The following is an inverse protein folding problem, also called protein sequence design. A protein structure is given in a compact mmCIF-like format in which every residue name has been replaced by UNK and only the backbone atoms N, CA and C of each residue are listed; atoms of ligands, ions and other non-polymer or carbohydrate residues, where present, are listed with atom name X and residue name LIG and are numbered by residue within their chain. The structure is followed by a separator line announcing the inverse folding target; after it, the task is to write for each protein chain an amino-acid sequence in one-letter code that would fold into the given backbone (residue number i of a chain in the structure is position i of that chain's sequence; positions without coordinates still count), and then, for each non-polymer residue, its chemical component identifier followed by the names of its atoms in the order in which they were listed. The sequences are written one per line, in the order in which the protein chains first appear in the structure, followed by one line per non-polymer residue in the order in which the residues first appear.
data_IF_296701610724
#
_entry.id   IF_296701610724
#
_cell.length_a   1.000
_cell.length_b   1.000
_cell.length_c   1.000
_cell.angle_alpha   90.00
_cell.angle_beta   90.00
_cell.angle_gamma   90.00
#
_symmetry.space_group_name_H-M   'P 1'
#
loop_
_entity.id
_entity.type
_entity.pdbx_description
1 polymer ?
#
# COMPACT_ATOMS: atom_id res chain seq x y z
N UNK A 1 -6.81 3.46 4.54
CA UNK A 1 -6.38 2.70 4.06
C UNK A 1 -5.68 1.54 4.14
N UNK A 2 -4.98 2.15 5.04
CA UNK A 2 -3.95 0.76 5.85
C UNK A 2 -4.58 -0.61 5.90
N UNK A 3 -5.60 -0.02 6.65
CA UNK A 3 -6.51 -1.88 7.42
C UNK A 3 -7.00 -2.46 5.77
N UNK A 4 -7.41 -2.00 4.48
CA UNK A 4 -7.93 -1.90 3.60
C UNK A 4 -6.43 -2.14 2.19
N UNK A 5 -5.23 -2.56 2.53
CA UNK A 5 -4.25 -3.01 2.01
C UNK A 5 -3.93 -3.72 2.94
N UNK A 6 -3.90 -4.61 4.01
CA UNK A 6 -3.77 -5.35 4.86
C UNK A 6 -4.43 -6.82 4.41
N UNK A 7 -6.24 -6.15 4.52
CA UNK A 7 -6.78 -7.24 3.76
C UNK A 7 -6.11 -7.69 2.40
N UNK A 8 -5.97 -6.73 1.39
CA UNK A 8 -5.80 -6.99 0.06
C UNK A 8 -4.63 -8.36 0.21
N UNK A 9 -3.91 -7.98 1.08
CA UNK A 9 -2.09 -8.61 0.79
C UNK A 9 -2.91 -10.32 1.43
N UNK A 10 -3.79 -9.88 2.08
CA UNK A 10 -4.04 -11.59 2.68
C UNK A 10 -4.76 -12.38 1.18
N UNK A 11 -5.59 -11.31 0.48
CA UNK A 11 -6.62 -12.15 -0.48
C UNK A 11 -5.18 -12.22 -1.83
N UNK A 12 -4.15 -11.57 -1.90
CA UNK A 12 -2.82 -12.04 -3.12
C UNK A 12 -2.37 -13.43 -2.40
N UNK A 13 -2.12 -13.46 -1.32
CA UNK A 13 -1.74 -14.47 -0.56
C UNK A 13 -2.52 -15.76 -0.41
N UNK A 14 -4.03 -15.40 -0.51
CA UNK A 14 -5.11 -17.05 -0.56
C UNK A 14 -4.67 -17.21 -2.38
N UNK A 15 -4.78 -16.23 -3.44
CA UNK A 15 -4.54 -16.64 -4.38
C UNK A 15 -3.63 -17.38 -4.65
N UNK A 16 -2.13 -17.01 -4.31
CA UNK A 16 -0.96 -17.55 -4.55
C UNK A 16 -1.14 -18.95 -4.05
N UNK A 17 -1.27 -19.13 -2.76
CA UNK A 17 -2.12 -20.59 -2.66
C UNK A 17 -2.89 -21.58 -3.04
N UNK A 18 -3.71 -21.00 -3.89
CA UNK A 18 -4.48 -21.78 -4.80
C UNK A 18 -3.47 -22.27 -5.70
N UNK A 19 -2.41 -21.51 -6.26
CA UNK A 19 -1.53 -21.36 -7.20
C UNK A 19 -1.90 -21.70 -8.75
N UNK A 20 -1.56 -21.41 -9.81
CA UNK A 20 -1.12 -21.12 -11.22
C UNK A 20 -1.91 -22.84 -11.72
N UNK A 21 -2.82 -22.64 -12.38
CA UNK A 21 -3.51 -24.34 -12.74
C UNK A 21 -3.86 -23.48 -14.49
N UNK A 22 -3.12 -24.85 -15.35
CA UNK A 22 -3.78 -24.68 -17.00
C UNK A 22 -4.69 -24.15 -17.58
N UNK A 23 -5.99 -24.03 -16.53
CA UNK A 23 -7.37 -23.68 -17.03
C UNK A 23 -7.49 -22.15 -16.56
N UNK A 24 -7.92 -21.42 -17.31
CA UNK A 24 -8.78 -20.03 -17.21
C UNK A 24 -9.79 -20.28 -17.49
N UNK A 25 -10.26 -20.55 -15.83
CA UNK A 25 -11.92 -20.42 -15.54
C UNK A 25 -12.95 -19.15 -14.83
N UNK A 26 -13.73 -19.08 -15.36
CA UNK A 26 -14.74 -18.00 -15.17
C UNK A 26 -14.80 -17.57 -13.58
N UNK A 27 -14.78 -18.39 -12.73
CA UNK A 27 -14.81 -17.97 -11.38
C UNK A 27 -13.42 -17.52 -10.48
N UNK A 28 -12.01 -18.24 -11.60
CA UNK A 28 -10.57 -17.89 -11.10
C UNK A 28 -10.98 -16.87 -11.61
N UNK A 29 -11.04 -16.29 -12.80
CA UNK A 29 -10.99 -14.50 -13.35
C UNK A 29 -11.96 -13.48 -12.59
N UNK A 30 -13.23 -14.04 -11.68
CA UNK A 30 -13.88 -13.24 -10.86
C UNK A 30 -12.93 -13.46 -9.55
N UNK A 31 -12.18 -14.45 -9.03
CA UNK A 31 -11.25 -14.04 -7.47
C UNK A 31 -10.02 -13.15 -7.74
N UNK A 32 -9.99 -13.10 -8.84
CA UNK A 32 -8.24 -12.45 -9.45
C UNK A 32 -8.75 -11.11 -9.88
N UNK A 33 -10.32 -10.75 -10.29
CA UNK A 33 -10.78 -9.23 -10.43
C UNK A 33 -11.08 -8.69 -8.73
N UNK A 34 -11.50 -9.27 -8.57
CA UNK A 34 -12.15 -8.99 -7.27
C UNK A 34 -11.06 -8.51 -6.20
N UNK A 35 -9.75 -9.29 -5.82
CA UNK A 35 -8.99 -9.30 -4.98
C UNK A 35 -8.15 -7.74 -5.71
N UNK A 36 -8.04 -7.43 -6.99
CA UNK A 36 -7.40 -6.79 -7.81
C UNK A 36 -7.99 -5.46 -7.39
N UNK A 37 -9.25 -5.39 -7.77
CA UNK A 37 -10.34 -4.05 -7.58
C UNK A 37 -10.03 -3.65 -6.60
N UNK A 38 -10.33 -4.56 -5.05
CA UNK A 38 -10.18 -4.23 -3.88
C UNK A 38 -8.51 -3.71 -3.35
N UNK A 39 -7.26 -4.06 -4.19
CA UNK A 39 -5.95 -3.73 -3.95
C UNK A 39 -6.15 -2.21 -4.44
N UNK A 40 -6.87 -2.31 -5.68
CA UNK A 40 -6.83 -0.69 -6.41
C UNK A 40 -7.52 0.17 -5.17
N UNK A 41 -8.78 -0.22 -4.45
CA UNK A 41 -9.53 0.74 -3.83
C UNK A 41 -8.18 1.38 -2.51
N UNK A 42 -7.79 0.27 -2.09
CA UNK A 42 -6.34 0.72 -1.02
C UNK A 42 -5.15 1.49 -1.30
N UNK A 43 -4.87 1.01 -2.67
CA UNK A 43 -3.85 1.52 -3.36
C UNK A 43 -4.38 3.70 -3.92
N UNK A 44 -5.73 3.73 -4.27
CA UNK A 44 -6.30 5.03 -4.03
C UNK A 44 -6.95 5.66 -3.09
N UNK A 45 -7.10 4.59 -2.17
CA UNK A 45 -6.91 5.62 -0.66
C UNK A 45 -5.59 5.93 0.00
N UNK A 46 -4.86 5.26 -0.53
CA UNK A 46 -3.52 5.78 0.18
C UNK A 46 -2.55 6.86 -0.47
N UNK A 47 -2.64 6.68 -1.44
CA UNK A 47 -2.30 7.87 -2.74
C UNK A 47 -3.19 9.00 -2.52
N UNK A 48 -3.97 8.93 -2.39
CA UNK A 48 -4.75 10.60 -2.06
C UNK A 48 -4.45 10.87 -0.56
N UNK A 49 -4.38 9.74 0.79
CA UNK A 49 -3.87 10.11 2.04
C UNK A 49 -2.44 10.86 1.75
N UNK A 50 -1.29 9.92 1.37
CA UNK A 50 -0.22 10.42 0.75
C UNK A 50 -0.38 12.24 0.10
N UNK A 51 -0.94 12.24 -1.15
CA UNK A 51 -0.72 13.46 -1.70
C UNK A 51 -0.98 14.60 -0.69
N UNK A 52 -1.92 14.60 0.12
CA UNK A 52 -2.88 15.25 1.06
C UNK A 52 -1.78 15.92 1.85
N UNK A 53 -0.89 14.39 2.43
CA UNK A 53 0.17 14.32 3.34
C UNK A 53 1.51 15.64 2.73
N UNK A 54 2.09 15.52 1.80
CA UNK A 54 2.60 16.07 1.04
C UNK A 54 2.24 17.49 1.05
N UNK A 55 1.11 17.54 0.57
CA UNK A 55 0.82 18.87 -0.06
C UNK A 55 0.56 20.17 1.25
N UNK A 56 -0.07 19.21 2.82
CA UNK A 56 0.24 19.70 3.82
C UNK A 56 1.54 20.13 4.46
N UNK A 57 2.48 19.51 4.29
CA UNK A 57 3.89 19.26 4.33
C UNK A 57 4.91 20.48 3.43
N UNK A 58 4.28 21.03 2.46
CA UNK A 58 4.78 21.32 1.45
C UNK A 58 4.22 23.37 1.97
N UNK A 59 5.50 23.98 1.67
CA UNK A 59 5.42 25.60 2.31
C UNK A 59 4.79 25.70 0.77
N UNK A 60 3.30 26.71 1.34
CA UNK A 60 3.06 27.69 0.10
C UNK A 60 3.68 28.52 -1.11
N UNK A 61 4.93 28.96 -0.28
CA UNK A 61 6.11 30.10 -1.01
C UNK A 61 6.64 29.29 -2.28
N UNK A 62 6.70 28.08 -2.13
CA UNK A 62 7.71 27.26 -2.77
C UNK A 62 6.98 25.77 -3.68
N UNK A 63 5.86 25.36 -3.55
CA UNK A 63 4.95 24.94 -3.46
C UNK A 63 5.48 23.86 -4.97
N UNK A 64 6.01 24.45 -6.10
CA UNK A 64 6.05 23.55 -6.78
C UNK A 64 7.16 22.32 -6.97
N UNK A 65 8.15 23.49 -6.50
CA UNK A 65 9.51 22.94 -6.05
C UNK A 65 9.63 21.81 -5.02
N UNK A 66 8.91 21.88 -4.00
CA UNK A 66 8.66 21.15 -2.65
C UNK A 66 7.62 20.28 -2.81
N UNK A 67 6.95 20.33 -3.56
CA UNK A 67 5.98 19.47 -3.90
C UNK A 67 6.49 17.96 -4.89
N UNK A 68 7.44 18.54 -6.03
CA UNK A 68 8.00 17.68 -6.89
C UNK A 68 9.03 17.01 -5.67
N UNK A 69 10.15 17.50 -5.33
CA UNK A 69 11.04 17.02 -4.43
C UNK A 69 10.37 16.04 -3.36
N UNK A 70 9.64 16.08 -2.56
CA UNK A 70 8.92 15.25 -1.88
C UNK A 70 8.49 13.74 -2.62
N UNK A 71 7.67 14.00 -3.90
CA UNK A 71 7.04 13.00 -4.51
C UNK A 71 8.23 12.71 -5.18
N UNK A 72 9.24 13.02 -6.00
CA UNK A 72 10.58 12.50 -5.99
C UNK A 72 11.10 11.14 -4.90
N UNK A 73 11.17 11.83 -3.66
CA UNK A 73 11.51 11.31 -2.59
C UNK A 73 10.54 10.08 -2.37
N UNK A 74 9.17 9.91 -2.01
CA UNK A 74 8.84 9.28 -1.68
C UNK A 74 8.64 7.74 -2.96
N UNK A 75 8.69 8.32 -4.07
CA UNK A 75 8.94 7.29 -5.46
C UNK A 75 10.53 6.06 -4.89
N UNK A 76 11.29 6.78 -4.11
CA UNK A 76 12.50 5.79 -4.29
C UNK A 76 12.21 4.85 -3.42
N UNK A 77 11.43 4.68 -2.10
CA UNK A 77 11.60 3.13 -1.25
C UNK A 77 10.54 1.75 -2.16
N UNK A 78 9.30 2.91 -3.07
CA UNK A 78 8.71 2.20 -3.79
C UNK A 78 9.30 1.24 -4.90
N UNK A 79 10.40 1.79 -5.50
CA UNK A 79 11.08 1.91 -6.98
C UNK A 79 11.90 0.66 -6.31
N UNK A 80 12.58 0.82 -4.88
CA UNK A 80 13.81 -0.47 -4.34
C UNK A 80 12.78 -1.66 -4.31
N UNK A 81 11.60 -1.33 -3.48
CA UNK A 81 11.16 -2.47 -3.21
C UNK A 81 10.41 -3.34 -4.40
N UNK A 82 9.69 -2.67 -5.40
CA UNK A 82 9.53 -3.23 -6.57
C UNK A 82 10.86 -4.05 -7.51
N UNK A 83 11.85 -3.67 -7.50
CA UNK A 83 13.20 -4.42 -7.91
C UNK A 83 13.71 -5.30 -7.01
N UNK A 84 13.71 -5.51 -5.90
CA UNK A 84 13.46 -6.69 -4.84
C UNK A 84 12.47 -7.88 -5.08
N UNK A 85 11.45 -7.24 -5.48
CA UNK A 85 10.48 -8.41 -5.17
C UNK A 85 10.59 -9.78 -6.24
N UNK A 86 11.18 -9.54 -7.25
CA UNK A 86 12.16 -10.94 -8.59
C UNK A 86 12.84 -11.63 -7.75
N UNK A 87 13.57 -10.97 -6.90
CA UNK A 87 14.82 -11.76 -6.31
C UNK A 87 14.29 -12.09 -5.10
N UNK A 88 13.34 -11.43 -4.28
CA UNK A 88 12.71 -12.72 -3.49
C UNK A 88 12.00 -13.21 -3.07
N UNK A 89 11.17 -13.33 -4.35
CA UNK A 89 9.86 -14.27 -5.09
C UNK A 89 10.71 -15.43 -5.44
N UNK A 90 11.75 -15.57 -6.07
CA UNK A 90 12.45 -16.90 -6.70
C UNK A 90 13.01 -17.61 -5.49
N UNK A 91 13.37 -17.22 -3.95
CA UNK A 91 13.65 -17.55 -3.06
C UNK A 91 12.98 -18.23 -2.22
N UNK A 92 11.64 -17.83 -2.33
CA UNK A 92 10.40 -17.64 -1.38
C UNK A 92 8.82 -18.36 -1.50
N UNK A 93 8.99 -18.31 -2.88
CA UNK A 93 8.03 -18.65 -3.45
C UNK A 93 6.77 -16.66 -3.40
N UNK A 94 5.74 -17.43 -4.24
CA UNK A 94 5.03 -16.47 -4.33
C UNK A 94 4.05 -16.13 -2.96
N UNK A 95 3.70 -17.42 -2.28
CA UNK A 95 2.72 -17.32 -0.81
C UNK A 95 3.59 -16.79 0.03
N UNK A 96 5.36 -17.15 0.51
CA UNK A 96 5.86 -16.43 1.10
C UNK A 96 5.87 -14.62 1.18
N UNK A 97 6.22 -14.35 -0.13
CA UNK A 97 6.64 -13.21 -0.69
C UNK A 97 5.33 -12.64 0.14
N UNK A 98 4.00 -12.62 -0.66
CA UNK A 98 2.26 -11.63 0.51
C UNK A 98 2.87 -12.01 1.52
N UNK A 99 3.04 -13.48 2.45
CA UNK A 99 2.94 -12.74 3.98
C UNK A 99 3.95 -12.51 4.57
N UNK A 100 5.31 -12.60 3.47
CA UNK A 100 6.24 -11.08 4.08
C UNK A 100 5.62 -9.75 4.19
N UNK A 101 5.18 -9.16 3.38
CA UNK A 101 4.66 -8.17 2.82
C UNK A 101 3.10 -7.79 3.75
N UNK A 102 2.84 -8.84 4.16
CA UNK A 102 1.60 -8.86 5.54
C UNK A 102 2.47 -8.73 6.93
N UNK A 103 3.83 -9.00 6.77
CA UNK A 103 4.35 -9.14 8.66
C UNK A 103 4.87 -7.75 8.66
N UNK A 104 5.72 -7.09 7.46
CA UNK A 104 5.83 -5.46 7.49
C UNK A 104 5.22 -4.94 7.20
N UNK A 105 3.56 -5.17 7.31
CA UNK A 105 2.86 -4.33 7.07
C UNK A 105 1.98 -3.65 8.62
N UNK A 106 2.45 -4.80 9.53
CA UNK A 106 1.48 -5.01 10.72
C UNK A 106 2.38 -3.94 12.06
N UNK A 107 3.63 -3.94 11.98
CA UNK A 107 4.46 -2.85 12.59
C UNK A 107 3.94 -0.85 11.70
N UNK A 108 3.68 -0.64 10.42
CA UNK A 108 2.89 0.01 10.31
C UNK A 108 1.92 0.76 10.86
N UNK A 109 0.74 -0.47 10.93
CA UNK A 109 -0.36 -0.54 11.17
C UNK A 109 -0.44 0.02 13.09
N UNK A 110 0.32 -1.19 13.64
CA UNK A 110 0.69 -0.89 15.18
C UNK A 110 0.83 0.64 15.48
N UNK A 111 1.26 1.39 14.48
CA UNK A 111 2.16 2.68 14.83
C UNK A 111 0.91 3.54 15.33
N UNK A 112 -0.50 3.44 14.33
CA UNK A 112 -1.06 3.90 13.89
C UNK A 112 -1.81 4.59 15.02
N UNK A 113 -2.67 3.92 16.13
CA UNK A 113 -2.98 4.20 17.58
C UNK A 113 -1.85 5.39 18.33
N UNK A 114 -0.62 5.43 18.20
CA UNK A 114 0.25 6.27 18.70
C UNK A 114 0.39 7.78 18.09
N UNK A 115 0.54 7.84 16.65
CA UNK A 115 0.66 8.67 15.91
C UNK A 115 -0.39 9.76 15.17
N UNK A 116 -1.75 8.21 15.43
CA UNK A 116 -3.11 9.32 15.20
C UNK A 116 -3.45 10.11 15.84
N UNK A 117 -3.77 11.35 16.02
CA UNK A 117 -4.28 12.45 17.16
C UNK A 117 -5.84 11.72 16.79
N UNK A 118 -6.66 11.17 17.12
CA UNK A 118 -7.79 10.47 18.10
C UNK A 118 -8.30 11.29 18.80
N UNK A 119 -7.55 12.24 19.68
CA UNK A 119 -7.87 13.41 20.48
C UNK A 119 -7.41 14.84 20.51
N UNK A 120 -7.45 15.18 18.82
CA UNK A 120 -6.97 16.60 18.81
C UNK A 120 -8.62 17.46 18.90
N UNK A 121 -8.35 18.43 19.97
CA UNK A 121 -9.11 19.68 20.35
C UNK A 121 -9.23 20.21 19.28
N UNK A 122 -9.91 20.77 18.08
CA UNK A 122 -10.27 21.02 16.74
C UNK A 122 -10.52 22.94 17.79
N UNK A 123 -9.33 23.83 17.61
CA UNK A 123 -9.30 24.46 17.27
C UNK A 123 -9.11 25.14 16.17
N UNK A 124 -10.22 25.19 15.55
CA UNK A 124 -9.91 25.87 13.82
C UNK A 124 -9.67 27.41 14.21
N UNK A 125 -8.45 28.07 14.64
CA UNK A 125 -8.12 29.23 14.44
C UNK A 125 -8.38 29.66 13.12
N UNK A 126 -9.49 30.12 12.54
CA UNK A 126 -9.57 30.81 11.23
C UNK A 126 -8.69 32.07 10.38
#
# INVERSE_FOLDING_TARGET
FGVVQLLSIFGFAWLAWIGPTGEVDALRLTQLALVIGFEALGVGLGTAAFVAFIARSTNPLFTATQFALFTSLAAVPRTFANAATGWLVEQMGWSGFFLLCAALALPGMCLLPRVAPWRGNNKVTA
#
